data_IF_187731663839
#
_entry.id   IF_187731663839
#
_cell.length_a   1.000
_cell.length_b   1.000
_cell.length_c   1.000
_cell.angle_alpha   90.00
_cell.angle_beta   90.00
_cell.angle_gamma   90.00
#
_symmetry.space_group_name_H-M   'P 1'
#
loop_
_entity.id
_entity.type
_entity.pdbx_description
1 polymer ?
#
# COMPACT_ATOMS: atom_id res chain seq x y z
N UNK A 1 6.97 6.49 37.85
CA UNK A 1 5.64 5.72 38.49
C UNK A 1 4.42 7.18 37.77
N UNK A 2 5.61 8.83 37.56
CA UNK A 2 4.64 9.93 37.38
C UNK A 2 5.05 9.70 35.56
N UNK A 3 5.97 9.62 35.38
CA UNK A 3 6.37 9.58 33.81
C UNK A 3 5.38 8.60 32.70
N UNK A 4 4.98 7.41 33.30
CA UNK A 4 4.14 6.46 32.77
C UNK A 4 3.04 6.98 32.85
N UNK A 5 2.39 7.69 33.85
CA UNK A 5 0.98 7.93 33.70
C UNK A 5 1.08 9.51 32.90
N UNK A 6 2.14 9.97 32.94
CA UNK A 6 2.03 11.39 31.78
C UNK A 6 2.12 10.74 30.25
N UNK A 7 2.74 9.72 30.31
CA UNK A 7 2.53 8.70 28.36
C UNK A 7 1.14 8.60 28.51
N UNK A 8 0.37 7.91 29.53
CA UNK A 8 -0.82 7.49 29.13
C UNK A 8 -1.90 8.26 28.97
N UNK A 9 -1.47 9.60 29.93
CA UNK A 9 -2.43 11.33 29.94
C UNK A 9 -1.92 11.70 28.25
N UNK A 10 -1.17 11.23 27.75
CA UNK A 10 -0.90 12.01 26.24
C UNK A 10 -1.68 11.39 25.38
N UNK A 11 -1.04 10.21 25.46
CA UNK A 11 -1.93 9.07 24.19
C UNK A 11 -3.68 8.98 24.52
N UNK A 12 -4.16 8.90 25.58
CA UNK A 12 -5.39 9.64 25.86
C UNK A 12 -6.11 10.46 24.71
N UNK A 13 -5.40 11.56 25.44
CA UNK A 13 -5.84 12.85 24.99
C UNK A 13 -5.32 12.96 23.48
N UNK A 14 -4.35 12.34 22.66
CA UNK A 14 -4.35 11.99 21.16
C UNK A 14 -5.40 11.03 20.62
N UNK A 15 -5.51 10.43 20.93
CA UNK A 15 -6.61 9.32 20.46
C UNK A 15 -7.56 10.02 20.53
N UNK A 16 -8.29 10.95 21.40
CA UNK A 16 -9.78 11.34 21.22
C UNK A 16 -9.56 12.67 20.12
N UNK A 17 -8.50 13.10 19.55
CA UNK A 17 -8.30 14.18 19.11
C UNK A 17 -9.41 13.96 17.42
N UNK A 18 -9.27 12.92 16.95
CA UNK A 18 -10.62 12.42 15.91
C UNK A 18 -11.71 13.06 16.37
N UNK A 19 -12.23 12.52 17.36
CA UNK A 19 -13.61 12.92 18.07
C UNK A 19 -13.79 14.47 17.89
N UNK A 20 -12.69 15.45 18.30
CA UNK A 20 -12.79 16.61 18.31
C UNK A 20 -12.65 17.27 16.85
N UNK A 21 -11.88 16.48 15.83
CA UNK A 21 -12.32 17.26 14.50
C UNK A 21 -12.68 18.35 13.98
N UNK A 22 -14.63 18.11 14.20
CA UNK A 22 -15.63 18.49 13.78
C UNK A 22 -15.53 20.34 14.15
N UNK A 23 -15.01 20.23 15.43
CA UNK A 23 -14.74 21.02 16.08
C UNK A 23 -13.36 22.08 16.49
N UNK A 24 -12.44 21.73 15.66
CA UNK A 24 -11.20 22.08 15.68
C UNK A 24 -10.22 21.57 14.87
N UNK A 25 -10.39 22.82 14.07
CA UNK A 25 -9.81 22.65 12.43
C UNK A 25 -8.25 22.28 12.31
N UNK A 26 -7.82 22.93 13.95
CA UNK A 26 -6.25 22.29 13.99
C UNK A 26 -6.04 20.84 14.22
N UNK A 27 -7.15 19.74 14.37
CA UNK A 27 -6.61 18.87 15.27
C UNK A 27 -5.56 17.77 13.80
N UNK A 28 -6.00 18.46 12.98
CA UNK A 28 -4.60 17.22 11.74
C UNK A 28 -3.54 18.06 11.84
N UNK A 29 -3.41 19.15 12.20
CA UNK A 29 -2.28 19.73 12.28
C UNK A 29 -1.40 19.48 13.44
N UNK A 30 -2.00 19.30 14.94
CA UNK A 30 -1.52 18.19 15.95
C UNK A 30 -1.17 17.10 15.92
N UNK A 31 -2.34 16.20 15.07
CA UNK A 31 -1.33 15.14 15.17
C UNK A 31 -0.62 14.41 14.43
N UNK A 32 -0.51 15.45 13.18
CA UNK A 32 0.61 15.22 11.96
C UNK A 32 2.31 15.94 12.86
N UNK A 33 1.96 16.83 13.62
CA UNK A 33 3.09 17.31 14.20
C UNK A 33 4.09 16.27 15.74
N UNK A 34 2.70 15.46 15.82
CA UNK A 34 3.13 14.48 16.92
C UNK A 34 3.31 13.53 16.56
N UNK A 35 3.38 12.99 15.20
CA UNK A 35 4.11 12.31 13.96
C UNK A 35 5.19 12.93 13.19
N UNK A 36 5.45 13.82 13.41
CA UNK A 36 7.03 14.43 13.30
C UNK A 36 7.77 14.35 14.42
N UNK A 37 7.20 14.80 15.60
CA UNK A 37 8.02 14.66 16.72
C UNK A 37 9.06 13.31 16.87
N UNK A 38 10.55 13.35 16.22
CA UNK A 38 10.82 12.13 16.35
C UNK A 38 11.64 11.74 18.04
N UNK A 39 11.86 12.67 18.41
CA UNK A 39 12.11 12.85 19.98
C UNK A 39 11.15 11.81 20.79
N UNK A 40 9.36 11.97 20.59
CA UNK A 40 8.43 11.37 21.24
C UNK A 40 8.49 9.81 21.18
N UNK A 41 8.28 9.18 22.11
CA UNK A 41 8.03 7.72 22.08
C UNK A 41 7.04 7.07 21.46
N UNK A 42 6.71 5.98 22.28
CA UNK A 42 5.46 5.08 21.07
C UNK A 42 3.93 5.85 21.19
N UNK A 43 3.58 7.09 21.67
CA UNK A 43 2.61 7.81 22.08
C UNK A 43 1.87 8.47 20.21
N UNK A 44 3.30 8.90 19.28
CA UNK A 44 2.84 9.11 18.21
C UNK A 44 1.99 7.88 17.27
N UNK A 45 1.60 6.77 17.73
CA UNK A 45 0.97 5.79 17.39
C UNK A 45 -0.42 6.50 17.74
N UNK A 46 -0.73 6.71 19.01
CA UNK A 46 -1.99 7.32 19.15
C UNK A 46 -2.58 8.63 18.19
N UNK A 47 -1.94 9.47 17.87
CA UNK A 47 -1.75 10.31 16.90
C UNK A 47 -2.01 10.12 15.63
N UNK A 48 -1.53 8.67 14.89
CA UNK A 48 -1.47 8.22 13.56
C UNK A 48 -2.68 7.33 13.33
N UNK A 49 -3.49 6.62 14.58
CA UNK A 49 -4.65 6.53 14.71
C UNK A 49 -6.11 7.83 14.56
N UNK A 50 -5.73 8.84 14.96
CA UNK A 50 -6.40 9.95 15.17
C UNK A 50 -6.46 10.57 14.00
N UNK A 51 -5.07 10.33 13.42
CA UNK A 51 -4.89 10.65 12.12
C UNK A 51 -5.66 9.98 10.72
N UNK A 52 -5.54 8.92 10.88
CA UNK A 52 -6.30 7.64 9.96
C UNK A 52 -7.88 7.98 10.26
N UNK A 53 -8.32 8.29 11.50
CA UNK A 53 -9.45 8.21 11.50
C UNK A 53 -10.30 9.58 11.19
N UNK A 54 -9.45 10.45 11.20
CA UNK A 54 -9.59 12.24 10.23
C UNK A 54 -10.02 11.81 8.71
N UNK A 55 -8.55 11.34 8.63
CA UNK A 55 -8.49 10.56 6.73
C UNK A 55 -9.53 10.12 6.29
N UNK A 56 -10.05 9.20 7.34
CA UNK A 56 -11.75 8.12 6.87
C UNK A 56 -12.92 9.64 6.91
N UNK A 57 -12.79 10.29 7.63
CA UNK A 57 -13.62 11.10 8.14
C UNK A 57 -13.43 12.60 6.98
N UNK A 58 -12.73 12.33 5.97
CA UNK A 58 -12.46 13.52 4.86
C UNK A 58 -11.87 14.21 5.43
N UNK A 59 -10.88 14.31 6.56
CA UNK A 59 -10.24 15.38 6.82
C UNK A 59 -8.88 15.69 6.93
N UNK A 60 -7.76 15.92 6.90
CA UNK A 60 -6.46 16.16 6.95
C UNK A 60 -5.66 16.03 5.75
N UNK A 61 -6.38 15.54 4.98
CA UNK A 61 -5.70 15.21 3.69
C UNK A 61 -4.15 16.02 3.38
N UNK A 62 -4.41 17.04 3.20
CA UNK A 62 -3.65 18.14 2.93
C UNK A 62 -2.22 18.22 4.36
N UNK A 63 -2.62 17.82 5.32
CA UNK A 63 -1.76 18.17 6.47
C UNK A 63 -0.90 16.44 6.65
N UNK A 64 -1.24 15.39 5.99
CA UNK A 64 -0.59 13.82 6.10
C UNK A 64 -0.12 14.24 4.38
N UNK A 65 -0.16 14.98 3.56
CA UNK A 65 0.72 14.92 2.73
C UNK A 65 2.18 15.68 2.66
N UNK A 66 1.94 16.92 3.46
CA UNK A 66 2.87 17.29 4.32
C UNK A 66 3.50 17.16 4.95
N UNK A 67 2.97 16.05 5.81
CA UNK A 67 4.10 15.08 7.13
C UNK A 67 4.63 14.20 5.69
N UNK A 68 4.01 13.70 4.73
CA UNK A 68 4.80 12.39 3.76
C UNK A 68 5.76 13.07 3.54
N UNK A 69 5.80 14.57 2.77
CA UNK A 69 6.65 14.85 2.05
C UNK A 69 7.69 15.82 2.82
N UNK A 70 7.67 15.84 4.32
CA UNK A 70 8.55 16.16 5.43
C UNK A 70 9.50 14.71 5.57
N UNK A 71 8.47 13.88 6.25
CA UNK A 71 8.96 12.54 6.44
C UNK A 71 10.18 11.42 5.20
N UNK A 72 9.78 12.09 4.08
CA UNK A 72 9.97 11.18 2.93
C UNK A 72 11.49 12.25 2.82
N UNK A 73 11.49 13.11 3.48
CA UNK A 73 13.06 13.99 2.66
C UNK A 73 13.92 14.41 3.90
N UNK A 74 13.32 13.76 5.06
CA UNK A 74 14.23 13.68 5.95
C UNK A 74 15.34 12.68 6.15
N UNK A 75 16.41 13.27 6.46
CA UNK A 75 17.56 12.53 6.61
C UNK A 75 17.41 12.00 7.50
N UNK A 76 17.60 10.65 8.77
CA UNK A 76 17.76 10.62 10.05
C UNK A 76 19.47 10.55 10.28
N UNK A 77 19.77 10.71 11.54
CA UNK A 77 21.16 10.93 11.79
C UNK A 77 22.21 9.49 11.78
N UNK A 78 22.86 9.35 11.54
CA UNK A 78 23.93 8.10 11.36
C UNK A 78 23.69 7.24 12.75
N UNK A 79 23.45 7.69 13.69
CA UNK A 79 23.39 6.77 15.28
C UNK A 79 22.25 6.22 15.29
N UNK A 80 21.06 6.91 14.27
CA UNK A 80 19.77 5.93 14.57
C UNK A 80 19.47 4.91 13.10
N UNK A 81 20.97 4.82 12.51
CA UNK A 81 20.31 3.79 11.34
C UNK A 81 20.99 2.21 12.39
N UNK A 82 19.93 1.36 12.27
CA UNK A 82 20.37 0.26 13.53
C UNK A 82 20.78 0.56 15.10
N UNK A 83 20.23 2.08 15.08
CA UNK A 83 20.41 2.13 16.77
C UNK A 83 20.19 1.30 17.54
N UNK A 84 20.63 1.60 18.94
CA UNK A 84 20.09 0.40 19.76
C UNK A 84 18.71 0.43 20.56
N UNK A 85 18.71 1.94 21.08
CA UNK A 85 17.00 2.34 21.18
C UNK A 85 16.35 2.78 20.07
N UNK A 86 16.88 2.91 18.69
CA UNK A 86 16.40 3.99 18.01
C UNK A 86 16.24 3.16 16.30
N UNK A 87 15.91 3.05 15.30
CA UNK A 87 16.16 2.78 14.07
C UNK A 87 15.45 3.11 12.68
N UNK A 88 15.91 4.21 12.44
CA UNK A 88 15.20 5.05 10.98
C UNK A 88 14.14 5.85 11.77
N UNK A 89 13.58 6.32 12.50
CA UNK A 89 12.58 6.49 13.19
C UNK A 89 11.77 7.68 12.08
N UNK A 90 12.02 8.39 10.83
CA UNK A 90 11.65 8.96 10.02
C UNK A 90 11.01 7.91 9.15
N UNK A 91 11.58 7.14 8.63
CA UNK A 91 11.43 5.85 7.64
C UNK A 91 10.23 4.96 8.04
N UNK A 92 10.21 4.81 9.62
CA UNK A 92 9.29 3.69 10.01
C UNK A 92 8.11 4.73 10.77
N UNK A 93 7.50 5.63 10.76
CA UNK A 93 6.66 6.82 10.82
C UNK A 93 6.19 6.93 9.37
N UNK A 94 6.90 6.97 8.32
CA UNK A 94 6.66 7.28 7.03
C UNK A 94 5.55 6.08 5.89
N UNK A 95 6.69 4.96 6.79
CA UNK A 95 5.37 3.58 6.43
C UNK A 95 4.37 3.42 7.32
N UNK A 96 4.05 3.56 8.54
CA UNK A 96 3.17 3.66 9.08
C UNK A 96 1.79 4.47 8.69
N UNK A 97 2.52 5.85 7.89
CA UNK A 97 1.38 6.80 7.56
C UNK A 97 1.03 6.14 6.27
N UNK A 98 1.79 5.44 5.52
CA UNK A 98 1.43 5.25 4.20
C UNK A 98 0.59 3.93 4.10
N UNK A 99 0.77 2.94 5.01
CA UNK A 99 0.11 1.87 5.97
C UNK A 99 -1.23 1.78 6.02
N UNK A 100 -1.34 2.84 7.17
CA UNK A 100 -2.56 3.61 7.31
C UNK A 100 -3.75 4.10 6.19
N UNK A 101 -3.02 4.48 5.47
CA UNK A 101 -3.86 5.17 4.21
C UNK A 101 -4.13 4.25 3.16
N UNK A 102 -3.52 3.56 3.23
CA UNK A 102 -3.27 2.44 2.45
C UNK A 102 -4.76 1.05 2.72
N UNK A 103 -4.99 1.28 3.73
CA UNK A 103 -5.73 0.66 4.68
C UNK A 103 -6.86 1.11 4.99
N UNK A 104 -6.78 2.48 4.68
CA UNK A 104 -8.70 3.12 4.93
C UNK A 104 -9.82 2.13 4.16
N UNK A 105 -10.50 2.65 5.08
CA UNK A 105 -12.15 1.58 4.03
C UNK A 105 -11.93 2.03 2.62
N UNK A 106 -12.73 0.62 1.79
CA UNK A 106 -12.75 1.05 0.39
C UNK A 106 -13.59 2.36 0.06
N UNK A 107 -14.44 2.75 0.81
CA UNK A 107 -15.57 3.81 0.11
C UNK A 107 -14.33 5.09 -0.11
N UNK A 108 -13.86 5.03 1.58
CA UNK A 108 -12.65 6.57 1.52
C UNK A 108 -11.68 6.58 0.66
N UNK A 109 -11.36 5.70 0.27
CA UNK A 109 -9.91 5.31 -0.45
C UNK A 109 -10.60 5.54 -2.22
N UNK A 110 -11.70 5.51 -2.69
CA UNK A 110 -12.18 5.70 -3.56
C UNK A 110 -12.76 7.05 -3.64
N UNK A 111 -13.06 7.63 -2.93
CA UNK A 111 -12.94 8.99 -2.32
C UNK A 111 -11.97 10.04 -2.75
N UNK A 112 -11.31 9.59 -2.08
CA UNK A 112 -9.86 9.89 -1.90
C UNK A 112 -8.49 9.76 -2.50
N UNK A 113 -9.36 9.12 -3.92
CA UNK A 113 -8.30 7.99 -4.97
C UNK A 113 -6.82 9.49 -5.25
N UNK A 114 -7.24 10.75 -6.02
CA UNK A 114 -6.41 11.71 -6.06
C UNK A 114 -5.26 11.56 -5.37
N UNK A 115 -5.91 12.18 -3.32
CA UNK A 115 -4.84 12.54 -2.25
C UNK A 115 -4.35 11.14 -2.14
N UNK A 116 -4.18 9.77 -2.12
CA UNK A 116 -3.58 8.37 -2.54
C UNK A 116 -2.80 8.72 -3.42
N UNK A 117 -2.93 8.94 -4.71
CA UNK A 117 -2.39 9.18 -6.00
C UNK A 117 -1.27 10.20 -5.45
N UNK A 118 -1.28 11.48 -5.23
CA UNK A 118 -0.70 12.34 -4.60
C UNK A 118 0.46 11.97 -3.71
N UNK A 119 0.45 11.06 -3.20
CA UNK A 119 0.79 10.74 -1.66
C UNK A 119 1.79 9.46 -2.76
N UNK A 120 1.68 8.99 -3.44
CA UNK A 120 2.55 8.14 -3.92
C UNK A 120 3.54 9.12 -5.03
N UNK A 121 3.03 9.71 -5.85
CA UNK A 121 3.67 10.63 -6.16
C UNK A 121 5.01 11.16 -5.70
N UNK A 122 4.42 12.01 -4.30
CA UNK A 122 5.62 12.68 -3.42
C UNK A 122 6.73 11.51 -2.84
N UNK A 123 6.52 9.84 -3.15
CA UNK A 123 7.45 9.11 -3.19
C UNK A 123 8.53 8.36 -4.27
N UNK A 124 7.78 9.36 -5.55
CA UNK A 124 8.16 9.13 -6.71
C UNK A 124 10.17 9.24 -6.72
N UNK A 125 10.42 10.13 -6.06
CA UNK A 125 11.90 10.04 -6.85
C UNK A 125 12.91 9.54 -5.26
N UNK A 126 11.92 8.77 -4.87
CA UNK A 126 12.59 8.16 -3.71
C UNK A 126 12.60 6.36 -3.37
N UNK A 127 13.86 5.91 -4.24
CA UNK A 127 14.13 4.54 -4.50
C UNK A 127 13.84 3.32 -3.37
N UNK A 128 14.37 4.16 -1.76
CA UNK A 128 13.89 3.49 -0.85
C UNK A 128 12.45 2.97 -0.56
N UNK A 129 11.46 3.87 -0.86
CA UNK A 129 10.03 4.04 -0.50
C UNK A 129 9.22 3.56 -1.22
N UNK A 130 10.12 2.87 -2.69
CA UNK A 130 9.58 2.31 -3.88
C UNK A 130 8.25 1.18 -3.63
N UNK A 131 8.93 0.08 -2.81
CA UNK A 131 7.38 -0.88 -2.30
C UNK A 131 6.43 -0.25 -1.55
N UNK A 132 6.37 0.90 -1.13
CA UNK A 132 5.50 1.73 -0.03
C UNK A 132 4.45 3.00 -1.28
N UNK A 133 5.21 2.94 -2.10
CA UNK A 133 4.69 3.88 -2.95
C UNK A 133 3.70 2.76 -4.40
N UNK A 134 4.07 1.58 -4.18
CA UNK A 134 3.45 1.09 -4.97
C UNK A 134 1.90 0.33 -4.08
N UNK A 135 1.96 -0.30 -2.65
CA UNK A 135 1.06 -0.09 -2.04
C UNK A 135 -0.07 0.82 -2.30
N UNK A 136 0.33 2.29 -1.94
CA UNK A 136 -0.56 3.23 -1.81
C UNK A 136 -0.75 2.96 -3.27
N UNK A 137 -0.14 3.08 -4.52
CA UNK A 137 -0.85 3.20 -5.88
C UNK A 137 -1.63 1.89 -6.22
N UNK A 138 -1.83 0.40 -5.28
CA UNK A 138 -2.96 -0.33 -4.96
C UNK A 138 -3.57 0.12 -4.59
N UNK A 139 -3.70 0.88 -3.31
CA UNK A 139 -4.90 0.96 -2.66
C UNK A 139 -5.64 2.05 -3.22
N UNK A 140 -5.16 2.97 -4.22
CA UNK A 140 -5.76 4.12 -5.11
C UNK A 140 -6.33 3.48 -6.55
N UNK A 141 -6.48 1.99 -6.54
CA UNK A 141 -6.49 1.33 -8.23
C UNK A 141 -7.91 1.77 -8.31
N UNK A 142 -8.53 2.12 -9.33
CA UNK A 142 -9.66 1.58 -10.14
C UNK A 142 -9.45 0.16 -10.35
N UNK A 143 -10.93 -0.44 -9.49
CA UNK A 143 -11.37 -1.91 -9.91
C UNK A 143 -12.12 -1.80 -11.26
N UNK A 144 -12.74 -0.85 -11.65
CA UNK A 144 -13.95 -0.57 -12.72
C UNK A 144 -12.53 -0.85 -14.28
N UNK A 145 -11.37 -0.33 -13.96
CA UNK A 145 -10.08 -0.15 -14.85
C UNK A 145 -9.04 -0.16 -14.45
N UNK A 146 -8.68 -1.78 -13.86
CA UNK A 146 -7.04 -2.08 -13.62
C UNK A 146 -6.01 -1.66 -14.04
N UNK A 147 -6.14 -2.05 -15.91
CA UNK A 147 -5.18 -2.25 -16.50
C UNK A 147 -4.08 -0.95 -16.46
N UNK A 148 -4.32 0.23 -16.58
CA UNK A 148 -3.37 0.97 -16.48
C UNK A 148 -2.87 1.19 -15.55
N UNK A 149 -3.11 1.11 -14.39
CA UNK A 149 -2.50 0.66 -12.90
C UNK A 149 -1.32 -0.07 -12.67
N UNK A 150 -2.10 -1.47 -13.26
CA UNK A 150 -1.43 -2.98 -12.96
C UNK A 150 -0.09 -2.95 -14.10
N UNK A 151 -0.54 -2.33 -15.42
CA UNK A 151 0.67 -1.97 -16.48
C UNK A 151 1.66 -0.86 -16.18
N UNK A 152 1.72 0.23 -15.90
CA UNK A 152 2.68 0.75 -15.38
C UNK A 152 3.32 0.38 -14.07
N UNK A 153 2.84 -0.43 -13.14
CA UNK A 153 3.58 -1.23 -12.16
C UNK A 153 4.77 -2.26 -12.66
N UNK A 154 4.24 -2.97 -13.71
CA UNK A 154 4.91 -4.39 -14.93
C UNK A 154 5.89 -3.57 -15.24
N UNK A 155 5.77 -2.63 -15.53
CA UNK A 155 6.81 -1.64 -16.31
C UNK A 155 8.22 -1.30 -15.51
N UNK A 156 7.67 -1.01 -14.20
CA UNK A 156 9.02 -1.11 -13.56
C UNK A 156 9.11 -1.60 -12.15
N UNK A 157 8.86 -2.81 -12.72
CA UNK A 157 9.12 -4.60 -11.75
C UNK A 157 9.84 -4.96 -13.00
N UNK A 158 9.95 -4.56 -14.25
CA UNK A 158 11.29 -5.29 -15.29
C UNK A 158 12.70 -5.62 -14.49
N UNK A 159 12.91 -6.54 -14.19
CA UNK A 159 14.50 -7.33 -13.88
C UNK A 159 14.74 -6.29 -12.31
N UNK A 160 13.46 -6.81 -11.61
CA UNK A 160 13.43 -6.73 -9.89
C UNK A 160 13.11 -7.69 -9.34
N UNK A 161 13.50 -8.75 -9.20
CA UNK A 161 12.92 -10.21 -8.46
C UNK A 161 12.29 -9.69 -7.25
N UNK A 162 13.05 -9.22 -6.27
CA UNK A 162 12.74 -8.90 -4.56
C UNK A 162 11.46 -8.16 -4.69
N UNK A 163 11.37 -7.09 -5.51
CA UNK A 163 10.67 -5.41 -5.61
C UNK A 163 9.29 -6.52 -6.45
N UNK A 164 9.37 -7.34 -7.32
CA UNK A 164 8.15 -8.38 -8.03
C UNK A 164 7.55 -9.20 -6.73
N UNK A 165 8.22 -9.83 -5.81
CA UNK A 165 7.67 -10.28 -5.04
C UNK A 165 6.62 -9.41 -3.77
N UNK A 166 7.67 -8.69 -3.48
CA UNK A 166 6.60 -7.78 -2.39
C UNK A 166 5.28 -7.13 -3.18
N UNK A 167 5.45 -6.96 -4.54
CA UNK A 167 4.27 -6.19 -5.13
C UNK A 167 3.41 -7.28 -5.51
N UNK A 168 3.20 -8.46 -5.94
CA UNK A 168 2.92 -9.45 -6.43
C UNK A 168 1.80 -9.89 -4.64
N UNK A 169 2.61 -9.32 -3.46
CA UNK A 169 2.17 -9.69 -2.35
C UNK A 169 0.93 -8.43 -2.32
N UNK A 170 1.29 -7.45 -2.46
CA UNK A 170 0.81 -6.09 -1.76
C UNK A 170 -0.73 -6.24 -3.40
N UNK A 171 -0.26 -7.26 -4.40
CA UNK A 171 -1.51 -7.30 -5.01
C UNK A 171 -2.40 -8.27 -4.65
N UNK A 172 -2.16 -9.00 -4.73
CA UNK A 172 -2.86 -10.24 -3.61
C UNK A 172 -3.78 -9.88 -2.22
N UNK A 173 -2.93 -8.96 -1.66
CA UNK A 173 -3.45 -8.28 -0.36
C UNK A 173 -5.02 -7.31 -1.11
N UNK A 174 -4.23 -6.29 -1.73
CA UNK A 174 -5.15 -5.74 -2.55
C UNK A 174 -6.54 -5.93 -2.69
N UNK A 175 -6.24 -7.43 -4.18
CA UNK A 175 -7.43 -7.90 -4.09
C UNK A 175 -8.65 -8.87 -3.76
N UNK A 176 -7.93 -9.08 -2.35
CA UNK A 176 -8.49 -9.70 -1.39
C UNK A 176 -9.54 -8.82 -0.67
N UNK A 177 -8.95 -7.62 -0.36
CA UNK A 177 -9.90 -6.75 0.33
C UNK A 177 -10.27 -6.27 -0.52
N UNK A 178 -10.23 -5.86 -1.70
CA UNK A 178 -11.41 -5.56 -3.07
C UNK A 178 -11.99 -5.81 -3.35
N UNK A 179 -12.38 -7.29 -3.40
CA UNK A 179 -12.79 -8.84 -3.68
C UNK A 179 -14.32 -7.99 -4.21
N UNK A 180 -15.42 -7.00 -3.52
CA UNK A 180 -16.75 -6.85 -3.99
C UNK A 180 -16.53 -5.63 -5.25
N UNK A 181 -15.36 -4.89 -5.49
CA UNK A 181 -14.69 -3.77 -6.52
C UNK A 181 -14.49 -4.46 -8.06
N UNK A 182 -14.17 -6.07 -8.12
CA UNK A 182 -13.60 -5.99 -9.37
C UNK A 182 -14.32 -7.52 -9.88
N UNK A 183 -14.70 -7.25 -11.41
CA UNK A 183 -15.72 -8.59 -11.74
C UNK A 183 -14.53 -9.03 -12.50
N UNK A 184 -15.08 -10.27 -12.92
CA UNK A 184 -14.86 -10.83 -13.72
C UNK A 184 -13.71 -10.50 -15.25
N UNK A 185 -14.66 -9.77 -15.55
CA UNK A 185 -14.69 -9.47 -17.17
C UNK A 185 -13.25 -8.13 -16.94
N UNK A 186 -13.62 -7.29 -15.89
CA UNK A 186 -12.40 -6.63 -15.99
C UNK A 186 -10.93 -6.88 -15.41
N UNK A 187 -11.06 -7.96 -14.61
CA UNK A 187 -9.70 -8.43 -14.47
C UNK A 187 -9.42 -9.72 -15.24
N UNK A 188 -10.43 -10.14 -16.42
CA UNK A 188 -9.56 -10.93 -17.85
C UNK A 188 -9.12 -9.80 -18.49
N UNK A 189 -9.70 -8.56 -19.28
CA UNK A 189 -8.65 -7.49 -19.66
C UNK A 189 -7.43 -7.30 -18.98
N UNK A 190 -7.44 -6.88 -18.16
CA UNK A 190 -6.21 -6.69 -17.12
C UNK A 190 -5.21 -7.79 -16.84
N UNK A 191 -5.17 -9.36 -17.06
CA UNK A 191 -4.81 -10.40 -17.42
C UNK A 191 -4.14 -10.81 -19.01
N UNK A 192 -5.01 -10.55 -19.88
CA UNK A 192 -4.87 -10.36 -21.63
C UNK A 192 -4.10 -9.19 -21.52
N UNK A 193 -3.85 -8.11 -21.33
CA UNK A 193 -3.23 -7.23 -21.34
C UNK A 193 -1.29 -7.88 -20.84
N UNK A 194 -1.60 -7.86 -19.94
CA UNK A 194 -0.38 -8.21 -18.96
C UNK A 194 0.31 -9.22 -19.43
N UNK A 195 -0.23 -10.68 -19.80
CA UNK A 195 0.05 -11.61 -20.60
C UNK A 195 0.53 -11.65 -22.00
N UNK A 196 -0.06 -10.66 -22.85
CA UNK A 196 0.52 -10.31 -24.12
C UNK A 196 1.76 -9.60 -23.91
N UNK A 197 2.62 -9.10 -22.74
CA UNK A 197 4.35 -8.61 -22.82
C UNK A 197 4.93 -9.85 -22.07
N UNK A 198 6.45 -10.38 -22.83
CA UNK A 198 7.29 -11.26 -22.92
C UNK A 198 8.31 -10.76 -21.38
N UNK A 199 7.60 -9.71 -20.42
CA UNK A 199 8.17 -9.59 -19.44
C UNK A 199 8.28 -10.13 -18.24
N UNK A 200 9.04 -9.72 -17.55
CA UNK A 200 9.07 -10.61 -15.98
C UNK A 200 8.39 -9.75 -15.14
N UNK A 201 8.31 -8.57 -14.93
CA UNK A 201 7.30 -8.08 -14.35
C UNK A 201 5.62 -7.97 -14.64
N UNK A 202 5.38 -7.93 -15.96
CA UNK A 202 4.47 -8.28 -16.34
C UNK A 202 3.63 -10.23 -16.58
N UNK A 203 4.69 -11.11 -16.28
CA UNK A 203 3.95 -12.37 -16.27
C UNK A 203 3.82 -12.63 -14.71
N UNK A 204 4.62 -11.51 -13.78
CA UNK A 204 4.48 -11.84 -12.39
C UNK A 204 3.21 -11.33 -11.79
N UNK A 205 2.75 -10.37 -12.19
CA UNK A 205 1.54 -9.22 -11.74
C UNK A 205 0.39 -9.96 -13.02
N UNK A 206 0.21 -10.07 -14.02
CA UNK A 206 -0.67 -11.74 -14.83
C UNK A 206 -0.70 -12.69 -13.70
N UNK A 207 0.02 -13.09 -13.46
CA UNK A 207 0.21 -14.68 -12.46
C UNK A 207 -0.62 -13.99 -11.30
N UNK A 208 -0.46 -13.16 -10.96
CA UNK A 208 -1.33 -12.86 -9.31
C UNK A 208 -2.56 -12.36 -9.83
N UNK A 209 -2.83 -11.70 -10.82
CA UNK A 209 -4.52 -11.64 -11.17
C UNK A 209 -5.23 -12.83 -11.21
N UNK A 210 -4.30 -13.91 -12.47
CA UNK A 210 -5.20 -15.27 -12.56
C UNK A 210 -4.94 -16.50 -11.21
N UNK A 211 -4.30 -16.28 -10.31
CA UNK A 211 -4.50 -16.52 -9.21
C UNK A 211 -5.54 -16.11 -8.09
N UNK A 212 -5.66 -14.96 -8.28
CA UNK A 212 -6.48 -14.30 -7.13
C UNK A 212 -8.01 -14.45 -8.04
N UNK A 213 -8.41 -14.41 -9.10
CA UNK A 213 -9.20 -14.52 -9.92
C UNK A 213 -9.82 -16.12 -10.43
N UNK A 214 -9.12 -16.93 -10.29
CA UNK A 214 -8.79 -18.47 -10.46
C UNK A 214 -9.38 -18.73 -8.87
N UNK A 215 -8.98 -18.67 -7.95
CA UNK A 215 -9.23 -19.14 -6.96
C UNK A 215 -10.92 -18.67 -6.35
N UNK A 216 -11.23 -17.55 -6.45
CA UNK A 216 -11.99 -17.14 -6.08
C UNK A 216 -13.63 -17.33 -6.93
N UNK A 217 -13.47 -17.56 -8.07
CA UNK A 217 -14.53 -18.04 -9.63
C UNK A 217 -14.63 -19.63 -9.68
N UNK A 218 -13.73 -20.65 -8.60
CA UNK A 218 -13.31 -21.84 -9.08
C UNK A 218 -13.07 -22.14 -10.28
N UNK A 219 -11.67 -21.61 -10.67
CA UNK A 219 -11.42 -21.73 -11.99
C UNK A 219 -12.25 -22.25 -12.89
N UNK A 220 -12.88 -21.41 -13.15
CA UNK A 220 -13.61 -21.25 -14.84
C UNK A 220 -12.50 -21.41 -15.96
N UNK A 221 -12.63 -22.42 -17.33
CA UNK A 221 -11.72 -22.12 -18.36
C UNK A 221 -11.41 -20.93 -18.87
N UNK A 222 -11.61 -19.92 -18.92
CA UNK A 222 -10.51 -18.79 -19.48
C UNK A 222 -9.88 -18.21 -18.10
N UNK A 223 -9.53 -19.22 -17.19
CA UNK A 223 -8.28 -18.68 -15.95
C UNK A 223 -7.82 -19.63 -16.27
N UNK A 224 -8.27 -21.18 -16.50
CA UNK A 224 -7.10 -22.44 -16.30
C UNK A 224 -6.46 -22.01 -17.99
N UNK A 225 -6.71 -20.88 -18.89
CA UNK A 225 -6.10 -21.40 -20.13
C UNK A 225 -5.11 -20.42 -20.25
N UNK A 226 -5.36 -18.92 -19.14
CA UNK A 226 -4.18 -17.72 -18.85
C UNK A 226 -3.25 -18.71 -18.14
N UNK A 227 -3.63 -19.47 -16.99
CA UNK A 227 -2.40 -20.25 -16.38
C UNK A 227 -1.41 -20.99 -17.09
N UNK A 228 -2.60 -21.89 -17.76
CA UNK A 228 -1.46 -22.79 -18.83
C UNK A 228 -0.31 -22.11 -19.75
N UNK A 229 -0.88 -20.64 -20.59
CA UNK A 229 0.27 -19.79 -21.03
C UNK A 229 0.82 -18.87 -20.23
N UNK A 230 0.77 -19.07 -19.28
CA UNK A 230 1.93 -18.47 -18.31
C UNK A 230 3.16 -19.46 -17.67
N UNK A 231 2.63 -20.93 -17.85
CA UNK A 231 3.25 -21.94 -17.34
C UNK A 231 4.12 -22.10 -18.40
N UNK A 232 4.04 -21.88 -19.92
CA UNK A 232 4.61 -21.72 -21.21
C UNK A 232 5.21 -19.97 -21.39
N UNK A 233 5.19 -19.71 -20.20
CA UNK A 233 6.02 -18.02 -20.58
C UNK A 233 7.32 -18.41 -20.65
N UNK A 234 8.00 -17.33 -21.73
CA UNK A 234 9.10 -17.07 -21.95
C UNK A 234 9.77 -16.92 -21.25
N UNK A 235 9.98 -16.39 -19.91
CA UNK A 235 10.87 -15.92 -19.30
C UNK A 235 10.58 -17.16 -18.26
N UNK A 236 11.45 -17.66 -17.51
CA UNK A 236 11.64 -19.33 -16.97
C UNK A 236 11.16 -18.46 -15.44
N UNK A 237 11.60 -17.40 -15.03
CA UNK A 237 11.08 -17.18 -13.10
C UNK A 237 9.27 -17.48 -13.16
N UNK A 238 9.05 -16.74 -14.99
CA UNK A 238 6.98 -16.79 -14.19
C UNK A 238 6.80 -18.00 -14.68
N UNK A 239 7.68 -18.72 -15.47
CA UNK A 239 7.00 -20.28 -15.35
C UNK A 239 6.91 -21.21 -14.69
N UNK A 240 8.01 -21.21 -14.12
CA UNK A 240 8.58 -21.26 -12.52
C UNK A 240 6.92 -21.59 -11.74
N UNK A 241 6.77 -20.14 -11.28
CA UNK A 241 6.37 -19.94 -10.38
C UNK A 241 5.01 -19.91 -10.68
N UNK A 242 4.70 -20.00 -11.76
CA UNK A 242 2.80 -20.49 -12.52
C UNK A 242 2.67 -21.89 -12.62
N UNK A 243 3.88 -22.62 -12.87
CA UNK A 243 3.46 -23.92 -12.59
C UNK A 243 3.40 -24.38 -10.76
N UNK A 244 3.88 -23.92 -10.10
CA UNK A 244 3.29 -24.12 -8.66
C UNK A 244 2.16 -23.24 -8.25
N UNK A 245 1.24 -23.08 -8.96
CA UNK A 245 0.10 -22.43 -8.85
C UNK A 245 -1.08 -23.20 -9.09
N UNK A 246 -1.53 -23.87 -8.58
CA UNK A 246 -2.56 -25.21 -8.48
C UNK A 246 -4.18 -24.40 -9.06
N UNK A 247 -4.79 -24.96 -10.09
CA UNK A 247 -5.96 -24.87 -10.37
C UNK A 247 -7.33 -26.19 -9.57
N UNK A 248 -6.55 -26.78 -8.89
CA UNK A 248 -7.38 -28.28 -8.16
C UNK A 248 -6.27 -28.22 -6.86
N UNK A 249 -7.18 -28.39 -5.79
CA UNK A 249 -6.14 -28.80 -4.55
C UNK A 249 -6.91 -29.93 -4.22
N UNK A 250 -5.95 -31.08 -4.28
CA UNK A 250 -6.14 -32.93 -3.60
C UNK A 250 -6.70 -31.92 -1.83
#
# INVERSE_FOLDING_TARGET
>A
MCQSDTQRVRAEALASLAGWARWADRAPQVACTEIDDLDTGPEWRAALGALTTMLQDRVGWTEASDLVQTLAHRDDALDLNAGPDRDRPSAQRLVAVLHAAAELPRYARAHHRAELLHIADLLGDRAEFTPDEFVIRLAAMDWTAPTPTVAALAVRLDDRPLLTEGTMSALAHALGRDQAAWGLLTLEEAADHLTGFRSSGSGALALQLVRSAGSRFDWPEPWRARLRTLRSHPVEDVAILAKRAWAAVE
#
